data_IF_689735090485
#
_entry.id   IF_689735090485
#
_cell.length_a   1.000
_cell.length_b   1.000
_cell.length_c   1.000
_cell.angle_alpha   90.00
_cell.angle_beta   90.00
_cell.angle_gamma   90.00
#
_symmetry.space_group_name_H-M   'P 1'
#
loop_
_entity.id
_entity.type
_entity.pdbx_description
1 polymer ?
#
# COMPACT_ATOMS: atom_id res chain seq x y z
N UNK A 1 -1.85 -15.48 -24.22
CA UNK A 1 -0.60 -14.25 -23.98
C UNK A 1 -0.39 -13.69 -25.27
N UNK A 2 -0.79 -11.82 -24.53
CA UNK A 2 -0.51 -10.96 -25.97
C UNK A 2 0.66 -10.44 -26.63
N UNK A 3 2.12 -10.81 -26.20
CA UNK A 3 3.45 -10.76 -27.14
C UNK A 3 3.70 -10.83 -28.12
N UNK A 4 2.35 -11.72 -29.03
CA UNK A 4 2.81 -12.03 -30.22
C UNK A 4 2.28 -11.09 -31.46
N UNK A 5 1.86 -10.07 -31.04
CA UNK A 5 1.24 -9.04 -31.75
C UNK A 5 1.54 -7.43 -32.13
N UNK A 6 2.52 -7.76 -31.31
CA UNK A 6 3.02 -6.28 -30.99
C UNK A 6 3.07 -5.47 -30.27
N UNK A 7 3.70 -4.05 -29.80
CA UNK A 7 3.66 -3.69 -28.21
C UNK A 7 2.41 -3.30 -27.90
N UNK A 8 2.09 -2.29 -29.25
CA UNK A 8 0.83 -1.49 -28.80
C UNK A 8 -0.57 -2.14 -28.44
N UNK A 9 -0.57 -3.66 -29.39
CA UNK A 9 -1.65 -4.70 -28.95
C UNK A 9 -1.28 -5.51 -27.20
N UNK A 10 -0.16 -5.49 -27.07
CA UNK A 10 0.31 -5.56 -25.22
C UNK A 10 -0.63 -4.57 -24.50
N UNK A 11 -0.20 -3.39 -24.71
CA UNK A 11 -0.53 -2.21 -24.18
C UNK A 11 -1.99 -1.96 -24.04
N UNK A 12 -2.40 -2.01 -25.38
CA UNK A 12 -3.81 -2.21 -24.59
C UNK A 12 -4.54 -3.07 -24.60
N UNK A 13 -4.34 -4.07 -24.50
CA UNK A 13 -4.55 -5.37 -23.44
C UNK A 13 -4.42 -5.61 -22.03
N UNK A 14 -3.25 -4.48 -21.55
CA UNK A 14 -3.18 -4.24 -20.33
C UNK A 14 -3.86 -3.35 -19.68
N UNK A 15 -3.95 -2.02 -20.82
CA UNK A 15 -4.96 -1.20 -20.27
C UNK A 15 -6.64 -1.55 -20.03
N UNK A 16 -7.12 -2.54 -20.93
CA UNK A 16 -8.26 -3.09 -20.87
C UNK A 16 -8.21 -3.67 -19.43
N UNK A 17 -7.50 -4.71 -19.15
CA UNK A 17 -7.20 -5.83 -18.34
C UNK A 17 -7.88 -5.00 -16.71
N UNK A 18 -6.84 -3.79 -16.63
CA UNK A 18 -6.86 -2.69 -15.33
C UNK A 18 -7.88 -1.87 -15.64
N UNK A 19 -8.60 -1.42 -16.97
CA UNK A 19 -10.00 -1.01 -16.93
C UNK A 19 -10.87 -2.02 -16.43
N UNK A 20 -10.94 -3.14 -16.68
CA UNK A 20 -12.24 -4.39 -16.30
C UNK A 20 -12.04 -4.54 -14.64
N UNK A 21 -10.41 -4.46 -14.46
CA UNK A 21 -10.69 -4.52 -12.89
C UNK A 21 -11.04 -3.73 -12.04
N UNK A 22 -10.76 -2.50 -12.45
CA UNK A 22 -11.43 -1.27 -11.75
C UNK A 22 -13.22 -1.38 -11.80
N UNK A 23 -13.72 -2.08 -13.27
CA UNK A 23 -15.12 -2.04 -13.13
C UNK A 23 -15.69 -3.03 -12.02
N UNK A 24 -14.60 -4.24 -11.81
CA UNK A 24 -14.95 -4.93 -11.13
C UNK A 24 -15.64 -4.83 -9.91
N UNK A 25 -14.87 -3.51 -9.35
CA UNK A 25 -15.02 -2.76 -8.06
C UNK A 25 -16.39 -2.03 -7.56
N UNK A 26 -16.67 -1.64 -8.94
CA UNK A 26 -17.76 -1.16 -8.79
C UNK A 26 -18.67 0.11 -10.05
N UNK A 27 -19.64 -0.10 -10.96
CA UNK A 27 -20.04 0.72 -11.85
C UNK A 27 -19.52 2.66 -11.43
N UNK A 28 -19.21 3.06 -10.59
CA UNK A 28 -18.44 4.38 -10.57
C UNK A 28 -17.65 5.31 -11.35
N UNK A 29 -17.48 6.05 -11.82
CA UNK A 29 -16.54 6.60 -12.55
C UNK A 29 -15.16 6.95 -12.06
N UNK A 30 -14.72 6.53 -10.70
CA UNK A 30 -13.46 6.39 -9.97
C UNK A 30 -12.75 5.40 -9.86
N UNK A 31 -14.14 4.28 -9.66
CA UNK A 31 -13.34 2.70 -10.24
C UNK A 31 -12.94 2.67 -11.86
N UNK A 32 -13.22 3.29 -12.95
CA UNK A 32 -12.65 3.08 -14.19
C UNK A 32 -11.78 4.30 -13.92
N UNK A 33 -11.87 5.12 -13.72
CA UNK A 33 -10.24 5.87 -13.82
C UNK A 33 -9.13 5.49 -12.66
N UNK A 34 -9.41 4.88 -11.57
CA UNK A 34 -8.80 4.58 -11.00
C UNK A 34 -8.09 2.85 -11.48
N UNK A 35 -8.58 2.06 -12.20
CA UNK A 35 -8.14 1.39 -13.54
C UNK A 35 -7.19 1.49 -14.22
N UNK A 36 -7.48 2.91 -15.32
CA UNK A 36 -7.20 3.37 -16.55
C UNK A 36 -5.65 4.07 -15.68
N UNK A 37 -5.73 4.75 -14.63
CA UNK A 37 -4.45 5.33 -14.21
C UNK A 37 -3.51 4.19 -13.89
N UNK A 38 -3.91 3.24 -13.37
CA UNK A 38 -2.78 1.60 -13.13
C UNK A 38 -2.60 1.35 -14.25
N UNK A 39 -3.25 0.94 -14.88
CA UNK A 39 -2.96 0.76 -16.73
C UNK A 39 -2.08 1.67 -17.09
N UNK A 40 -1.86 2.87 -16.87
CA UNK A 40 -1.56 3.64 -18.05
C UNK A 40 0.24 3.74 -17.21
N UNK A 41 -0.02 3.60 -15.76
CA UNK A 41 1.66 3.70 -15.03
C UNK A 41 2.05 2.47 -15.21
N UNK A 42 1.64 1.35 -15.42
CA UNK A 42 2.52 -0.31 -15.64
C UNK A 42 2.98 -0.25 -17.43
N UNK A 43 1.84 0.24 -18.23
CA UNK A 43 2.26 1.03 -19.82
C UNK A 43 3.26 1.67 -19.68
N UNK A 44 3.70 2.97 -18.93
CA UNK A 44 4.87 3.69 -18.99
C UNK A 44 5.80 3.18 -18.43
N UNK A 45 5.73 2.48 -17.27
CA UNK A 45 7.09 1.81 -16.83
C UNK A 45 7.67 0.65 -17.79
N UNK A 46 6.88 0.52 -18.54
CA UNK A 46 7.40 -0.70 -19.92
C UNK A 46 7.97 -0.54 -20.42
N UNK A 47 8.20 1.29 -21.16
CA UNK A 47 8.26 1.97 -21.96
C UNK A 47 9.29 2.61 -21.50
N UNK A 48 9.87 2.54 -20.15
CA UNK A 48 11.01 2.92 -19.30
C UNK A 48 12.52 2.52 -19.93
N UNK A 49 13.07 2.88 -20.08
CA UNK A 49 14.68 2.07 -19.67
C UNK A 49 15.22 1.09 -18.90
N UNK A 50 15.48 -0.07 -19.05
CA UNK A 50 15.84 -1.13 -18.52
C UNK A 50 16.77 -0.51 -16.78
N UNK A 51 17.47 0.17 -16.94
CA UNK A 51 18.24 0.72 -15.61
C UNK A 51 17.12 1.84 -14.72
N UNK A 52 15.93 2.65 -15.44
CA UNK A 52 15.38 3.12 -14.92
C UNK A 52 14.31 2.08 -14.24
N UNK A 53 13.52 1.05 -15.02
CA UNK A 53 12.76 0.24 -14.56
C UNK A 53 13.13 -0.89 -13.62
N UNK A 54 14.72 -1.16 -13.46
CA UNK A 54 15.18 -2.00 -12.65
C UNK A 54 15.37 -1.56 -11.62
N UNK A 55 15.62 -0.03 -11.66
CA UNK A 55 16.05 0.63 -10.03
C UNK A 55 17.51 0.57 -9.79
N UNK A 56 18.29 -0.31 -10.26
CA UNK A 56 19.63 -0.95 -9.88
C UNK A 56 20.66 0.13 -9.21
N UNK A 57 20.58 1.44 -9.01
CA UNK A 57 21.49 2.13 -8.31
C UNK A 57 20.74 2.65 -7.04
N UNK A 58 21.20 2.86 -6.42
CA UNK A 58 20.21 3.69 -4.70
C UNK A 58 20.03 5.30 -5.20
N UNK A 59 20.83 6.14 -5.93
CA UNK A 59 19.86 7.02 -5.89
C UNK A 59 18.17 6.40 -6.89
N UNK A 60 18.03 5.63 -7.86
CA UNK A 60 17.29 5.61 -8.66
C UNK A 60 16.13 5.33 -7.54
N UNK A 61 16.56 4.08 -6.65
CA UNK A 61 15.84 3.96 -5.60
C UNK A 61 14.86 4.85 -4.59
N UNK A 62 15.73 5.72 -4.30
CA UNK A 62 15.58 6.67 -2.94
C UNK A 62 14.47 7.33 -3.99
N UNK A 63 14.62 8.03 -5.36
CA UNK A 63 13.43 8.67 -5.88
C UNK A 63 12.14 7.96 -6.14
N UNK A 64 12.09 6.29 -6.67
CA UNK A 64 11.47 6.13 -7.10
C UNK A 64 10.18 5.10 -6.00
N UNK A 65 11.29 4.86 -5.09
CA UNK A 65 10.16 4.68 -4.33
C UNK A 65 8.90 5.70 -3.47
N UNK A 66 9.46 6.89 -3.16
CA UNK A 66 8.44 7.73 -2.74
C UNK A 66 7.67 8.03 -3.79
N UNK A 67 7.87 8.01 -5.42
CA UNK A 67 7.26 8.34 -6.11
C UNK A 67 6.84 7.26 -6.55
N UNK A 68 6.96 6.09 -6.31
CA UNK A 68 5.46 4.86 -6.56
C UNK A 68 4.59 5.02 -5.54
N UNK A 69 4.96 5.48 -4.68
CA UNK A 69 4.56 5.23 -3.23
C UNK A 69 3.67 6.72 -3.24
N UNK A 70 4.02 7.55 -4.08
CA UNK A 70 3.08 8.48 -4.03
C UNK A 70 1.86 8.71 -5.05
N UNK A 71 2.02 8.18 -6.39
CA UNK A 71 1.37 7.30 -7.14
C UNK A 71 0.25 6.76 -6.82
N UNK A 72 0.86 5.67 -6.19
CA UNK A 72 -0.33 4.80 -5.60
C UNK A 72 -1.46 5.12 -3.91
N UNK A 73 -1.02 5.95 -3.31
CA UNK A 73 -1.64 7.05 -2.59
C UNK A 73 -2.63 7.87 -3.50
N UNK A 74 -1.96 8.54 -4.05
CA UNK A 74 -3.07 9.43 -4.88
C UNK A 74 -4.12 8.94 -5.73
N UNK A 75 -3.99 7.52 -6.07
CA UNK A 75 -4.90 6.62 -7.50
C UNK A 75 -5.67 6.39 -5.97
N UNK A 76 -5.34 5.33 -5.27
CA UNK A 76 -5.84 5.05 -4.29
C UNK A 76 -6.88 5.88 -3.45
N UNK A 77 -6.72 7.20 -3.76
CA UNK A 77 -7.35 8.35 -3.04
C UNK A 77 -8.64 8.66 -3.86
N UNK A 78 -8.51 8.36 -5.08
CA UNK A 78 -9.52 8.50 -6.62
C UNK A 78 -10.27 7.08 -6.00
N UNK A 79 -10.21 5.96 -5.83
CA UNK A 79 -11.19 4.72 -5.39
C UNK A 79 -11.81 4.95 -4.60
N UNK A 80 -11.33 5.75 -3.24
CA UNK A 80 -11.77 5.72 -2.13
C UNK A 80 -13.19 6.22 -1.93
N UNK A 81 -12.94 7.89 -2.65
CA UNK A 81 -13.56 8.83 -2.68
C UNK A 81 -15.30 8.04 -3.51
N UNK A 82 -16.56 9.01 -2.88
CA UNK A 82 -17.87 8.81 -3.34
C UNK A 82 -17.78 9.14 -5.09
N UNK A 83 -17.39 9.71 -5.46
CA UNK A 83 -17.23 10.85 -6.61
C UNK A 83 -15.76 11.25 -7.17
N UNK A 84 -15.67 11.89 -8.42
CA UNK A 84 -14.69 12.60 -9.29
C UNK A 84 -14.31 13.82 -8.22
N UNK A 85 -15.27 14.67 -8.19
CA UNK A 85 -15.21 15.79 -7.69
C UNK A 85 -15.37 15.66 -5.97
N UNK A 86 -15.54 14.75 -5.73
CA UNK A 86 -15.26 14.97 -4.28
C UNK A 86 -12.91 14.59 -4.21
N UNK A 87 -12.53 13.45 -4.72
CA UNK A 87 -11.66 13.16 -5.24
C UNK A 87 -10.85 14.63 -5.59
N UNK A 88 -11.51 15.71 -5.92
CA UNK A 88 -10.98 17.00 -6.37
C UNK A 88 -10.65 17.62 -5.49
N UNK A 89 -11.82 17.58 -4.66
CA UNK A 89 -11.90 18.43 -3.32
C UNK A 89 -10.42 17.97 -2.36
N UNK A 90 -10.10 16.96 -2.32
CA UNK A 90 -9.30 15.97 -1.35
C UNK A 90 -8.09 16.16 -2.11
N UNK A 91 -7.73 16.10 -3.19
CA UNK A 91 -6.21 17.02 -3.97
C UNK A 91 -6.18 18.46 -3.71
N UNK A 92 -7.25 19.17 -3.61
CA UNK A 92 -7.33 21.01 -3.62
C UNK A 92 -6.81 20.89 -2.10
N UNK A 93 -7.72 20.26 -1.03
CA UNK A 93 -7.49 20.81 0.19
C UNK A 93 -5.80 20.09 0.80
N UNK A 94 -5.11 19.25 0.16
CA UNK A 94 -3.55 18.49 -0.02
C UNK A 94 -2.96 20.01 -0.26
N UNK A 95 -3.07 20.51 -1.52
CA UNK A 95 -2.27 21.68 -1.77
C UNK A 95 -2.65 23.38 -1.20
N UNK A 96 -4.16 22.84 -0.10
CA UNK A 96 -3.76 24.14 0.56
C UNK A 96 -4.20 24.37 2.10
N UNK A 97 -3.25 22.99 2.78
CA UNK A 97 -3.80 22.47 3.82
C UNK A 97 -2.79 21.43 3.89
N UNK A 98 -1.22 21.38 3.70
CA UNK A 98 -0.36 20.38 3.47
C UNK A 98 -0.58 20.03 5.03
N UNK A 99 -1.43 19.41 5.75
CA UNK A 99 -1.89 18.81 6.88
C UNK A 99 -0.87 18.77 8.27
N UNK A 100 0.40 20.12 8.51
CA UNK A 100 0.92 20.33 9.35
C UNK A 100 0.43 20.33 10.89
N UNK A 101 -0.91 20.57 10.46
CA UNK A 101 -1.45 20.36 12.15
C UNK A 101 -2.07 18.59 12.73
N UNK A 102 -1.78 17.76 11.59
CA UNK A 102 -1.75 16.47 12.24
C UNK A 102 -0.65 16.01 12.90
N UNK A 103 0.45 16.63 12.51
CA UNK A 103 1.61 16.40 13.18
C UNK A 103 1.90 17.06 14.64
N UNK A 104 0.37 18.36 15.09
CA UNK A 104 0.41 18.58 16.10
C UNK A 104 -0.42 17.95 17.05
N UNK A 105 -1.81 17.42 16.40
CA UNK A 105 -2.67 17.07 17.04
C UNK A 105 -3.14 15.94 16.58
N UNK A 106 -2.61 14.96 17.61
CA UNK A 106 -2.82 13.42 17.06
C UNK A 106 -4.31 12.67 16.65
N UNK A 107 -5.17 13.72 17.97
CA UNK A 107 -6.59 12.83 17.36
C UNK A 107 -7.06 13.25 16.54
N UNK A 108 -6.42 14.33 15.37
CA UNK A 108 -7.12 14.44 14.16
C UNK A 108 -6.53 12.98 12.98
N UNK A 109 -5.87 11.69 13.57
CA UNK A 109 -6.08 10.70 12.73
C UNK A 109 -6.27 9.75 13.58
N UNK A 110 -7.63 10.07 14.80
CA UNK A 110 -8.10 9.14 15.32
C UNK A 110 -7.51 8.62 16.25
N UNK A 111 -6.93 8.82 16.69
CA UNK A 111 -5.68 8.42 17.89
C UNK A 111 -6.36 8.97 18.76
N UNK A 112 -6.94 8.00 20.45
CA UNK A 112 -7.56 8.34 21.30
C UNK A 112 -6.14 8.80 22.29
N UNK A 113 -5.26 8.41 22.11
CA UNK A 113 -3.86 9.08 23.35
C UNK A 113 -2.49 8.96 22.96
N UNK A 114 -1.80 9.30 23.32
CA UNK A 114 0.09 9.64 22.92
C UNK A 114 0.13 8.55 22.67
N UNK A 115 -0.19 7.38 23.68
CA UNK A 115 0.56 6.16 24.21
C UNK A 115 0.24 5.30 22.38
N UNK A 116 -0.93 5.60 21.26
CA UNK A 116 -1.67 4.85 20.52
C UNK A 116 -0.57 5.18 19.07
N UNK A 117 -0.14 6.43 19.47
CA UNK A 117 0.61 7.61 18.54
C UNK A 117 2.03 6.86 18.58
N UNK A 118 2.47 6.46 19.67
CA UNK A 118 3.74 5.95 19.92
C UNK A 118 3.93 4.86 19.36
N UNK A 119 2.61 3.73 19.71
CA UNK A 119 2.82 2.67 19.31
C UNK A 119 2.58 2.54 17.54
N UNK A 120 1.92 3.08 17.16
CA UNK A 120 1.41 3.54 15.71
C UNK A 120 2.80 3.73 14.65
N UNK A 121 3.63 4.97 15.66
CA UNK A 121 5.38 5.36 14.86
C UNK A 121 6.56 4.15 15.10
N UNK A 122 6.63 3.43 16.67
CA UNK A 122 6.78 2.06 16.60
C UNK A 122 6.67 0.95 15.46
N UNK A 123 5.36 0.81 15.56
CA UNK A 123 4.84 -0.09 14.20
C UNK A 123 5.28 -0.30 12.64
N UNK A 124 5.64 1.44 12.25
CA UNK A 124 5.75 1.83 10.93
C UNK A 124 7.30 1.65 10.87
N UNK A 125 8.22 2.17 12.30
CA UNK A 125 9.17 2.08 12.05
C UNK A 125 10.11 0.51 12.28
N UNK A 126 9.13 -0.69 12.68
CA UNK A 126 9.64 -1.42 12.85
C UNK A 126 9.24 -2.59 11.26
N UNK A 127 8.26 -2.00 11.06
CA UNK A 127 7.84 -2.24 9.55
C UNK A 127 8.90 -1.99 8.60
N UNK A 128 9.31 -0.82 8.74
CA UNK A 128 10.46 -0.40 7.86
C UNK A 128 12.16 -0.89 7.91
N UNK A 129 12.40 -1.17 9.37
CA UNK A 129 13.32 -1.81 10.10
C UNK A 129 13.26 -3.33 9.32
N UNK A 130 12.65 -3.79 9.34
CA UNK A 130 12.24 -5.25 9.32
C UNK A 130 12.17 -5.28 7.11
N UNK A 131 12.01 -3.98 6.07
CA UNK A 131 12.20 -4.27 5.26
C UNK A 131 13.23 -3.93 4.60
N UNK A 132 14.35 -3.22 5.31
CA UNK A 132 15.27 -2.78 4.99
C UNK A 132 16.40 -3.57 5.78
N UNK A 133 15.98 -4.79 6.48
CA UNK A 133 16.57 -6.03 6.95
C UNK A 133 16.43 -6.83 5.54
N UNK A 134 15.57 -7.19 5.33
CA UNK A 134 15.17 -7.96 3.71
C UNK A 134 15.81 -7.38 2.86
N UNK A 135 16.29 -6.31 2.39
CA UNK A 135 17.17 -5.66 1.14
C UNK A 135 18.33 -5.96 1.41
N UNK A 136 19.09 -5.55 2.83
CA UNK A 136 20.19 -6.07 2.96
C UNK A 136 20.43 -8.15 3.29
N UNK A 137 19.60 -8.66 3.13
CA UNK A 137 19.85 -10.13 2.61
C UNK A 137 19.46 -11.19 4.03
N UNK A 138 18.64 -10.44 4.95
CA UNK A 138 18.56 -11.24 6.64
C UNK A 138 17.19 -10.92 6.56
N UNK A 139 16.65 -12.32 5.77
CA UNK A 139 15.47 -12.60 5.51
C UNK A 139 14.75 -13.58 6.73
N UNK A 140 14.53 -12.66 7.68
CA UNK A 140 13.70 -13.14 9.16
C UNK A 140 12.68 -14.34 9.01
N UNK A 141 11.69 -14.51 7.90
CA UNK A 141 11.50 -15.62 7.81
C UNK A 141 12.32 -17.31 7.14
N UNK A 142 13.14 -16.92 6.94
CA UNK A 142 14.36 -17.94 6.52
C UNK A 142 14.89 -18.55 8.07
N UNK A 143 15.58 -17.27 9.09
CA UNK A 143 15.95 -17.49 10.08
C UNK A 143 14.84 -18.41 11.29
N UNK A 144 13.53 -18.05 11.05
CA UNK A 144 12.58 -18.48 11.81
C UNK A 144 12.64 -20.20 11.03
N UNK A 145 12.45 -20.16 9.65
CA UNK A 145 12.37 -22.01 9.38
C UNK A 145 13.07 -22.49 9.46
N UNK A 146 14.62 -21.91 9.66
CA UNK A 146 16.33 -22.30 10.17
C UNK A 146 15.62 -23.55 11.68
N UNK A 147 14.97 -22.07 12.20
CA UNK A 147 14.90 -22.86 14.06
C UNK A 147 14.34 -24.40 14.13
N UNK A 148 14.88 -24.75 15.41
CA UNK A 148 14.04 -25.67 15.67
C UNK A 148 12.31 -25.68 16.10
N UNK A 149 12.23 -26.65 15.35
CA UNK A 149 10.71 -26.73 15.92
C UNK A 149 9.77 -26.26 17.06
N UNK A 150 10.61 -26.29 18.16
CA UNK A 150 9.37 -25.87 19.35
C UNK A 150 9.92 -24.12 19.27
N UNK A 151 11.00 -23.39 18.66
CA UNK A 151 10.82 -22.36 18.73
C UNK A 151 10.28 -21.60 17.57
N UNK A 152 10.17 -22.43 16.44
CA UNK A 152 8.91 -21.93 15.31
C UNK A 152 7.62 -21.84 15.75
N UNK A 153 7.47 -22.76 16.40
CA UNK A 153 5.70 -22.82 17.10
C UNK A 153 5.95 -21.83 17.99
N UNK A 154 6.62 -21.59 19.11
CA UNK A 154 6.76 -20.66 20.15
C UNK A 154 6.56 -19.09 19.29
N UNK A 155 7.33 -18.87 18.38
CA UNK A 155 7.07 -17.73 17.54
C UNK A 155 5.24 -17.26 16.84
N UNK A 156 5.16 -18.35 16.42
CA UNK A 156 3.78 -18.27 16.04
C UNK A 156 2.82 -18.49 16.75
N UNK A 157 2.46 -18.73 17.95
CA UNK A 157 1.70 -18.87 18.90
C UNK A 157 1.83 -17.14 19.19
N UNK A 158 3.08 -16.88 19.93
CA UNK A 158 3.68 -15.29 20.27
C UNK A 158 2.72 -14.49 19.00
N UNK A 159 3.12 -14.76 17.84
CA UNK A 159 2.57 -13.40 16.86
C UNK A 159 0.83 -14.06 16.62
N UNK A 160 0.31 -14.45 17.17
CA UNK A 160 -1.18 -15.34 16.89
C UNK A 160 -1.38 -14.21 18.16
N UNK A 161 -1.11 -14.57 19.67
CA UNK A 161 -1.23 -14.11 20.95
C UNK A 161 -1.45 -12.25 20.54
N UNK A 162 -0.11 -11.95 19.95
CA UNK A 162 0.12 -10.69 19.78
C UNK A 162 -1.33 -10.16 18.68
N UNK A 163 -1.44 -10.47 17.81
CA UNK A 163 -2.57 -10.09 16.95
C UNK A 163 -3.76 -10.11 18.00
N UNK A 164 -3.99 -11.27 18.73
CA UNK A 164 -5.78 -11.58 19.16
C UNK A 164 -5.96 -11.41 20.91
N UNK A 165 -4.71 -10.85 21.09
CA UNK A 165 -4.56 -10.40 22.63
C UNK A 165 -5.29 -9.34 23.09
N UNK A 166 -4.73 -8.32 21.92
CA UNK A 166 -4.94 -6.82 22.21
C UNK A 166 -6.06 -6.84 21.33
N UNK A 167 -6.36 -7.64 20.61
CA UNK A 167 -7.44 -7.46 19.39
C UNK A 167 -9.22 -6.78 20.14
N UNK A 168 -9.31 -6.77 21.35
CA UNK A 168 -10.59 -6.93 22.23
C UNK A 168 -10.40 -5.07 22.40
N UNK A 169 -8.98 -4.60 22.74
CA UNK A 169 -8.98 -2.85 23.31
C UNK A 169 -8.89 -2.51 21.78
N UNK A 170 -8.25 -3.06 20.75
CA UNK A 170 -7.72 -1.96 19.21
C UNK A 170 -8.18 -2.14 18.21
N UNK A 171 -9.22 -3.43 17.85
CA UNK A 171 -10.01 -4.02 17.12
C UNK A 171 -11.17 -4.23 17.08
N UNK A 172 -12.49 -3.29 17.74
CA UNK A 172 -13.71 -3.74 17.65
C UNK A 172 -13.92 -4.44 17.10
N UNK A 173 -14.37 -5.73 17.11
CA UNK A 173 -14.49 -6.70 16.30
C UNK A 173 -15.74 -6.56 14.81
N UNK A 174 -16.53 -5.29 15.67
CA UNK A 174 -17.42 -4.99 14.49
C UNK A 174 -17.00 -4.08 13.27
N UNK A 175 -15.69 -4.35 13.10
CA UNK A 175 -15.01 -3.65 11.96
C UNK A 175 -14.26 -4.60 10.81
N UNK A 176 -14.10 -6.28 11.45
CA UNK A 176 -14.24 -7.11 10.58
C UNK A 176 -15.14 -7.44 9.32
N UNK A 177 -15.24 -7.10 8.29
CA UNK A 177 -16.42 -7.49 7.42
C UNK A 177 -17.10 -8.83 6.97
N UNK A 178 -16.07 -9.38 7.83
CA UNK A 178 -15.80 -11.34 7.71
C UNK A 178 -16.35 -11.67 8.57
N UNK A 179 -16.81 -11.38 9.93
CA UNK A 179 -17.53 -11.47 11.17
C UNK A 179 -18.76 -10.84 11.50
N UNK A 180 -19.42 -10.74 10.12
CA UNK A 180 -20.46 -10.12 10.25
C UNK A 180 -21.76 -11.21 10.17
N UNK A 181 -21.72 -12.46 10.07
CA UNK A 181 -22.50 -14.18 10.07
C UNK A 181 -22.36 -14.43 11.37
#
# INVERSE_FOLDING_TARGET
GGNRKGIARRDANLLLTFLVSGLWHGANWTFLVWGGLHGLCQVAEDHMPAPLRKRKSLPLRIVGVPLTFAIFVTTFTIFRTSSLGNAAAYFAGILHNPGHEVFAQYWLLGLTSKLELLLLLLGIALLVLVDVLHECGLHLRAWVNAAPRPVRWAVYEFAYFCLFADGKSFIPIRVFLYARF
#
